data_IF_865125435368
#
_entry.id   IF_865125435368
#
_cell.length_a   1.000
_cell.length_b   1.000
_cell.length_c   1.000
_cell.angle_alpha   90.00
_cell.angle_beta   90.00
_cell.angle_gamma   90.00
#
_symmetry.space_group_name_H-M   'P 1'
#
loop_
_entity.id
_entity.type
_entity.pdbx_description
1 polymer ?
#
# COMPACT_ATOMS: atom_id res chain seq x y z
N UNK A 1 16.45 6.66 58.07
CA UNK A 1 17.43 7.47 56.86
C UNK A 1 17.88 6.09 56.63
N UNK A 2 17.54 5.45 54.93
CA UNK A 2 18.23 4.85 54.57
C UNK A 2 16.97 4.13 53.40
N UNK A 3 17.25 4.94 51.85
CA UNK A 3 16.27 4.20 51.08
C UNK A 3 16.68 3.19 50.15
N UNK A 4 16.08 2.33 49.77
CA UNK A 4 15.71 1.11 49.23
C UNK A 4 16.21 1.98 47.66
N UNK A 5 17.15 0.47 46.77
CA UNK A 5 16.80 1.27 45.26
C UNK A 5 15.42 0.92 44.71
N UNK A 6 15.44 2.05 43.52
CA UNK A 6 14.73 1.58 42.42
C UNK A 6 14.67 0.83 41.43
N UNK A 7 13.72 -0.57 41.04
CA UNK A 7 14.43 -1.24 39.50
C UNK A 7 13.71 0.39 38.32
N UNK A 8 15.17 0.08 37.36
CA UNK A 8 14.95 1.01 36.13
C UNK A 8 14.68 0.12 35.06
N UNK A 9 13.81 -0.37 34.82
CA UNK A 9 12.95 -0.81 33.81
C UNK A 9 14.26 -0.33 32.23
N UNK A 10 14.72 -0.97 31.58
CA UNK A 10 15.06 -0.65 30.50
C UNK A 10 14.52 -0.51 28.88
N UNK A 11 14.13 0.39 28.59
CA UNK A 11 13.50 0.77 27.18
C UNK A 11 14.94 0.54 26.63
N UNK A 12 14.65 -0.55 25.44
CA UNK A 12 15.66 -0.89 24.14
C UNK A 12 15.05 0.16 23.49
N UNK A 13 16.23 1.30 23.17
CA UNK A 13 16.23 1.88 21.92
C UNK A 13 16.79 0.92 20.32
N UNK A 14 16.13 0.89 19.61
CA UNK A 14 16.80 -0.13 18.34
C UNK A 14 17.33 1.27 17.95
N UNK A 15 18.62 1.14 17.70
CA UNK A 15 19.74 2.20 17.20
C UNK A 15 19.83 1.92 15.98
N UNK A 16 19.32 3.40 15.21
CA UNK A 16 19.68 4.35 14.10
C UNK A 16 21.16 4.89 14.48
N UNK A 17 22.23 4.04 14.14
CA UNK A 17 23.32 4.82 14.08
C UNK A 17 23.57 6.42 13.45
N UNK A 18 23.70 7.07 14.27
CA UNK A 18 24.08 8.49 13.80
C UNK A 18 25.89 8.58 14.10
N UNK A 19 26.52 8.42 13.42
CA UNK A 19 27.83 9.25 13.16
C UNK A 19 28.71 9.59 11.85
N UNK A 20 29.09 10.63 12.03
CA UNK A 20 30.02 11.56 11.60
C UNK A 20 31.35 11.20 10.36
N UNK A 21 31.20 12.20 9.53
CA UNK A 21 31.81 12.33 8.49
C UNK A 21 33.51 12.39 8.75
N UNK A 22 34.44 11.85 7.91
CA UNK A 22 35.87 12.28 7.33
C UNK A 22 36.22 11.97 6.35
N UNK A 23 36.34 13.13 5.20
CA UNK A 23 36.76 12.44 4.18
C UNK A 23 38.10 11.91 3.25
N UNK A 24 38.27 11.84 2.43
CA UNK A 24 39.46 12.34 1.60
C UNK A 24 38.90 11.94 -0.70
N UNK A 25 39.36 13.38 -0.95
CA UNK A 25 39.30 13.20 -2.29
C UNK A 25 39.48 12.43 -3.75
N UNK A 26 38.76 13.01 -4.50
CA UNK A 26 38.73 12.78 -5.80
C UNK A 26 39.69 12.63 -6.57
N UNK A 27 40.00 11.63 -7.34
CA UNK A 27 40.95 11.68 -8.07
C UNK A 27 40.27 11.12 -9.87
N UNK A 28 40.20 11.70 -10.63
CA UNK A 28 39.45 11.16 -12.20
C UNK A 28 40.26 10.97 -12.58
N UNK A 29 40.33 10.07 -13.58
CA UNK A 29 40.95 9.75 -15.01
C UNK A 29 39.87 9.32 -15.88
N UNK A 30 39.70 10.16 -16.91
CA UNK A 30 38.96 9.80 -18.66
C UNK A 30 39.96 8.30 -18.90
N UNK A 31 38.96 7.32 -19.37
CA UNK A 31 39.40 6.97 -20.49
C UNK A 31 38.12 6.48 -21.16
N UNK A 32 38.90 7.34 -22.57
CA UNK A 32 37.33 6.90 -23.93
C UNK A 32 37.60 5.78 -24.52
N UNK A 33 36.65 5.03 -25.08
CA UNK A 33 36.33 4.15 -26.09
C UNK A 33 36.06 4.54 -27.19
N UNK A 34 36.23 4.47 -28.41
CA UNK A 34 35.82 4.60 -29.65
C UNK A 34 35.03 3.19 -30.50
N UNK A 35 34.18 2.95 -31.20
CA UNK A 35 34.20 2.17 -32.55
C UNK A 35 33.14 1.49 -32.41
N UNK A 36 32.27 1.06 -32.88
CA UNK A 36 31.42 -0.13 -33.19
C UNK A 36 30.44 0.16 -34.30
N UNK A 37 30.25 0.37 -35.55
CA UNK A 37 29.43 0.35 -36.35
C UNK A 37 28.81 -0.76 -36.71
N UNK A 38 27.46 -1.62 -36.16
CA UNK A 38 27.25 -3.49 -36.40
C UNK A 38 25.59 -2.86 -37.24
N UNK A 39 25.38 -3.28 -38.40
CA UNK A 39 24.41 -3.18 -39.16
C UNK A 39 23.46 -4.30 -38.48
N UNK A 40 22.65 -3.84 -37.92
CA UNK A 40 21.34 -4.63 -37.74
C UNK A 40 20.13 -5.06 -38.55
N UNK A 41 19.92 -5.88 -38.68
CA UNK A 41 18.79 -6.35 -39.94
C UNK A 41 17.39 -6.43 -39.13
N UNK A 42 16.62 -5.50 -39.36
CA UNK A 42 15.20 -4.99 -38.42
C UNK A 42 14.62 -5.97 -39.36
N UNK A 43 13.91 -7.49 -38.31
CA UNK A 43 12.72 -7.39 -38.67
C UNK A 43 11.85 -7.23 -37.82
N UNK A 44 10.72 -6.13 -38.55
CA UNK A 44 9.49 -5.86 -37.77
C UNK A 44 8.90 -6.81 -36.99
N UNK A 45 8.59 -6.86 -35.84
CA UNK A 45 8.01 -7.20 -35.26
C UNK A 45 6.77 -6.30 -35.27
N UNK A 46 5.28 -6.25 -35.56
CA UNK A 46 4.50 -5.27 -35.23
C UNK A 46 3.81 -5.66 -33.57
N UNK A 47 4.29 -5.01 -32.76
CA UNK A 47 4.14 -5.18 -31.39
C UNK A 47 3.22 -3.85 -31.69
N UNK A 48 1.85 -4.21 -31.33
CA UNK A 48 0.81 -2.96 -30.80
C UNK A 48 0.90 -2.44 -29.49
N UNK A 49 2.19 -1.22 -29.88
CA UNK A 49 2.40 -1.16 -28.75
C UNK A 49 1.60 0.18 -28.15
N UNK A 50 0.16 0.13 -28.13
CA UNK A 50 -0.52 1.24 -27.63
C UNK A 50 0.51 2.03 -27.07
N UNK A 51 0.26 3.62 -27.40
CA UNK A 51 0.75 4.68 -27.31
C UNK A 51 0.32 5.20 -25.90
N UNK A 52 0.79 5.98 -24.90
CA UNK A 52 0.44 6.48 -23.60
C UNK A 52 -1.48 7.23 -23.99
N UNK A 53 -1.99 6.56 -22.81
CA UNK A 53 -2.95 7.06 -22.85
C UNK A 53 -3.57 8.67 -23.20
N UNK A 54 -4.30 9.57 -23.44
CA UNK A 54 -4.62 10.65 -23.23
C UNK A 54 -5.27 10.82 -21.87
N UNK A 55 -4.42 11.71 -21.09
CA UNK A 55 -4.75 12.55 -19.65
C UNK A 55 -5.21 13.62 -19.61
N UNK A 56 -6.11 14.04 -18.84
CA UNK A 56 -6.64 15.15 -18.24
C UNK A 56 -6.53 15.05 -16.65
N UNK A 57 -5.54 16.18 -16.06
CA UNK A 57 -5.32 16.09 -14.61
C UNK A 57 -6.34 17.42 -13.91
N UNK A 58 -7.59 17.03 -13.19
CA UNK A 58 -8.44 18.28 -12.03
C UNK A 58 -7.47 18.12 -11.06
N UNK A 59 -7.91 19.02 -10.06
CA UNK A 59 -7.58 19.52 -8.68
C UNK A 59 -8.81 19.69 -7.70
N UNK A 60 -9.37 18.82 -7.23
CA UNK A 60 -10.69 18.83 -6.51
C UNK A 60 -10.52 20.10 -5.77
N UNK A 61 -11.37 20.82 -6.02
CA UNK A 61 -11.84 21.65 -4.84
C UNK A 61 -12.16 21.94 -3.96
N UNK A 62 -11.11 21.79 -2.62
CA UNK A 62 -11.88 21.53 -1.10
C UNK A 62 -12.23 22.96 -0.19
N UNK A 63 -13.34 23.65 -0.33
CA UNK A 63 -13.68 24.09 1.12
C UNK A 63 -12.65 24.85 1.66
N UNK A 64 -11.87 25.99 1.77
CA UNK A 64 -10.80 26.40 2.89
C UNK A 64 -11.14 26.22 3.86
N UNK A 65 -12.20 25.88 4.66
CA UNK A 65 -12.15 26.35 6.06
C UNK A 65 -11.78 24.45 6.54
N UNK A 66 -11.70 23.01 5.50
CA UNK A 66 -10.94 22.02 5.69
C UNK A 66 -9.30 22.10 5.64
N UNK A 67 -9.18 21.29 6.53
CA UNK A 67 -7.55 21.33 6.66
C UNK A 67 -6.66 19.99 6.55
N UNK A 68 -5.97 19.60 6.29
CA UNK A 68 -5.46 18.34 6.01
C UNK A 68 -5.96 17.45 5.72
N UNK A 69 -6.64 17.52 4.59
CA UNK A 69 -7.63 16.21 3.79
C UNK A 69 -6.55 15.32 2.96
N UNK A 70 -6.96 14.32 3.25
CA UNK A 70 -6.04 13.17 3.07
C UNK A 70 -6.98 11.87 2.64
N UNK A 71 -6.15 10.69 2.21
CA UNK A 71 -6.63 9.20 1.46
C UNK A 71 -8.09 9.08 1.08
N UNK A 72 -8.57 10.09 0.01
CA UNK A 72 -9.97 9.91 -0.73
C UNK A 72 -10.00 8.57 -1.33
N UNK A 73 -11.01 8.18 -1.18
CA UNK A 73 -11.92 7.43 -2.05
C UNK A 73 -12.70 7.48 -2.62
N UNK A 74 -13.37 7.10 -4.01
CA UNK A 74 -14.29 7.09 -4.62
C UNK A 74 -15.56 6.58 -3.69
N UNK A 75 -17.02 7.03 -3.80
CA UNK A 75 -18.12 6.11 -3.27
C UNK A 75 -18.37 5.20 -4.21
N UNK A 76 -19.10 4.46 -3.93
CA UNK A 76 -19.72 3.07 -4.64
C UNK A 76 -20.35 4.01 -6.21
N UNK A 77 -21.18 4.90 -6.11
CA UNK A 77 -21.44 5.43 -7.39
C UNK A 77 -20.72 6.19 -8.38
N UNK A 78 -19.61 6.48 -7.33
CA UNK A 78 -18.48 7.51 -8.16
C UNK A 78 -18.85 9.11 -8.59
N UNK A 79 -19.67 9.19 -7.79
CA UNK A 79 -20.17 10.77 -7.78
C UNK A 79 -19.30 11.56 -6.65
N UNK A 80 -19.15 11.09 -5.38
CA UNK A 80 -18.45 11.55 -4.49
C UNK A 80 -17.38 11.15 -4.40
N UNK A 81 -16.09 11.64 -3.51
CA UNK A 81 -15.61 11.54 -2.76
C UNK A 81 -15.78 11.55 -1.07
N UNK A 82 -14.64 10.25 -0.92
CA UNK A 82 -14.94 10.03 0.67
C UNK A 82 -14.03 10.12 1.21
N UNK A 83 -13.57 11.15 2.21
CA UNK A 83 -12.11 11.32 2.70
C UNK A 83 -11.98 11.85 4.18
N UNK A 84 -10.85 11.45 4.53
CA UNK A 84 -10.15 12.44 6.21
C UNK A 84 -10.50 13.66 6.32
N UNK A 85 -10.41 14.43 7.19
CA UNK A 85 -9.84 15.95 7.46
C UNK A 85 -9.62 16.48 8.84
N UNK A 86 -9.22 17.42 9.06
CA UNK A 86 -9.06 18.14 10.39
C UNK A 86 -10.84 19.07 10.26
N UNK A 87 -11.65 18.85 11.40
CA UNK A 87 -12.51 19.63 11.84
C UNK A 87 -12.38 21.18 11.79
N UNK A 88 -13.18 21.66 11.04
CA UNK A 88 -12.81 23.75 10.83
C UNK A 88 -12.97 23.99 12.67
N UNK A 89 -13.59 23.79 13.00
CA UNK A 89 -14.16 23.97 14.43
C UNK A 89 -13.56 22.84 15.76
N UNK A 90 -12.87 22.42 14.96
CA UNK A 90 -11.75 21.48 16.20
C UNK A 90 -10.56 20.80 15.70
N UNK A 91 -10.11 19.98 16.56
CA UNK A 91 -8.47 19.51 16.50
C UNK A 91 -8.92 17.96 16.34
N UNK A 92 -9.54 17.58 15.99
CA UNK A 92 -10.53 16.21 15.42
C UNK A 92 -10.35 16.04 14.01
N UNK A 93 -9.93 14.94 13.64
CA UNK A 93 -9.78 14.19 12.64
C UNK A 93 -11.02 13.87 11.87
N UNK A 94 -11.68 13.96 10.98
CA UNK A 94 -13.77 13.08 10.98
C UNK A 94 -13.57 13.04 8.99
N UNK A 95 -14.75 11.89 8.84
CA UNK A 95 -14.83 11.56 7.67
C UNK A 95 -15.77 12.24 7.15
N UNK A 96 -15.19 12.78 5.43
CA UNK A 96 -16.21 13.92 5.05
C UNK A 96 -16.35 12.93 3.47
N UNK A 97 -17.79 13.66 3.12
CA UNK A 97 -17.71 13.53 1.77
C UNK A 97 -18.25 14.84 1.01
N UNK A 98 -17.13 14.45 -0.45
CA UNK A 98 -17.84 15.97 -1.14
C UNK A 98 -18.00 15.51 -2.73
N UNK A 99 -18.96 16.31 -3.45
CA UNK A 99 -18.96 15.39 -4.94
C UNK A 99 -17.69 16.02 -5.05
N UNK A 100 -16.95 14.67 -6.32
CA UNK A 100 -15.68 14.90 -7.07
C UNK A 100 -15.74 16.41 -7.71
N UNK A 101 -16.63 16.63 -8.29
CA UNK A 101 -16.39 18.35 -9.08
C UNK A 101 -16.50 19.32 -7.67
N UNK A 102 -16.31 19.31 -6.47
CA UNK A 102 -16.00 19.95 -5.48
C UNK A 102 -17.30 20.46 -4.95
N UNK A 103 -17.22 21.35 -4.40
CA UNK A 103 -18.29 22.36 -3.74
C UNK A 103 -18.34 22.24 -1.95
N UNK A 104 -19.44 22.04 -1.75
CA UNK A 104 -20.05 21.18 0.33
C UNK A 104 -19.68 20.48 0.35
N UNK A 105 -18.55 20.29 1.22
CA UNK A 105 -18.36 18.65 2.36
C UNK A 105 -19.45 18.64 3.52
N UNK A 106 -20.11 17.36 3.45
CA UNK A 106 -20.47 17.16 4.32
C UNK A 106 -19.68 16.44 5.23
N UNK A 107 -19.42 16.54 6.23
CA UNK A 107 -19.32 15.79 7.72
C UNK A 107 -20.15 14.37 8.50
N UNK A 108 -19.38 12.93 7.74
CA UNK A 108 -20.35 12.00 8.03
C UNK A 108 -20.03 11.55 9.80
N UNK A 109 -19.36 11.99 10.41
CA UNK A 109 -18.88 11.39 11.40
C UNK A 109 -18.38 12.30 12.83
N UNK A 110 -19.24 13.70 12.84
CA UNK A 110 -19.48 14.81 13.53
C UNK A 110 -20.29 14.78 14.52
N UNK A 111 -21.00 14.43 14.58
CA UNK A 111 -22.56 13.98 15.48
C UNK A 111 -22.53 12.56 15.84
N UNK A 112 -20.96 11.91 15.79
CA UNK A 112 -21.24 10.57 16.60
C UNK A 112 -20.23 10.64 17.95
N UNK A 113 -21.23 9.82 18.78
CA UNK A 113 -20.54 9.93 20.23
C UNK A 113 -18.92 8.89 19.51
N UNK A 114 -17.52 9.97 20.05
CA UNK A 114 -16.39 9.32 20.62
C UNK A 114 -15.92 8.70 21.57
N UNK A 115 -15.42 7.61 21.43
CA UNK A 115 -15.11 7.06 22.36
C UNK A 115 -13.75 7.73 23.29
N UNK A 116 -13.00 8.40 22.33
CA UNK A 116 -11.38 9.20 22.58
C UNK A 116 -11.42 10.12 21.45
N UNK A 117 -10.14 10.52 21.38
CA UNK A 117 -9.92 11.40 20.33
C UNK A 117 -9.22 10.98 19.19
N UNK A 118 -8.89 9.90 19.37
CA UNK A 118 -8.50 9.31 18.48
C UNK A 118 -8.38 9.30 16.69
N UNK A 119 -7.75 9.88 15.56
CA UNK A 119 -8.48 10.61 14.02
C UNK A 119 -9.13 9.54 13.51
N UNK A 120 -9.81 9.96 12.83
CA UNK A 120 -10.77 8.88 11.87
C UNK A 120 -9.75 8.98 11.13
N UNK A 121 -9.87 7.93 9.90
CA UNK A 121 -8.33 7.92 9.05
C UNK A 121 -8.75 6.88 8.03
N UNK A 122 -8.19 6.93 6.66
CA UNK A 122 -7.98 6.18 5.45
C UNK A 122 -9.32 5.04 5.66
N UNK A 123 -10.84 6.58 4.63
CA UNK A 123 -11.96 5.41 4.51
C UNK A 123 -11.68 4.46 3.35
N UNK A 124 -12.77 3.34 3.53
CA UNK A 124 -12.71 2.44 1.78
C UNK A 124 -14.25 2.29 1.82
N UNK A 125 -14.57 3.11 0.68
CA UNK A 125 -16.02 3.12 0.61
C UNK A 125 -16.29 0.99 0.32
N UNK A 126 -17.65 0.48 0.90
CA UNK A 126 -18.10 -0.62 0.45
C UNK A 126 -19.01 -0.64 -0.99
N UNK A 127 -18.80 -1.58 -1.63
CA UNK A 127 -19.75 -1.35 -3.01
C UNK A 127 -21.20 -1.02 -2.49
N UNK A 128 -21.64 -1.61 -1.24
CA UNK A 128 -23.14 -1.14 -1.51
C UNK A 128 -23.67 0.02 -1.61
N UNK A 129 -22.58 0.99 -0.94
CA UNK A 129 -23.00 2.60 -0.59
C UNK A 129 -23.26 2.80 0.05
N UNK A 130 -23.80 1.45 1.62
CA UNK A 130 -23.93 1.97 2.64
C UNK A 130 -23.20 1.92 3.69
N UNK A 131 -21.93 1.40 3.36
CA UNK A 131 -20.59 1.26 4.67
C UNK A 131 -19.47 1.82 3.86
N UNK A 132 -18.44 2.28 5.17
CA UNK A 132 -17.01 2.94 4.92
C UNK A 132 -16.77 2.06 6.05
N UNK A 133 -15.16 1.17 5.61
CA UNK A 133 -14.10 1.03 6.61
C UNK A 133 -13.16 2.05 6.66
N UNK A 134 -12.97 2.21 8.29
CA UNK A 134 -12.19 3.69 8.37
C UNK A 134 -11.09 2.75 9.37
N UNK A 135 -10.00 3.71 9.67
CA UNK A 135 -9.35 3.31 10.69
C UNK A 135 -9.59 4.43 11.67
N UNK A 136 -9.03 4.18 12.95
CA UNK A 136 -9.65 4.86 14.19
C UNK A 136 -8.07 4.70 14.88
N UNK A 137 -7.07 5.91 14.92
CA UNK A 137 -6.40 6.12 15.58
C UNK A 137 -5.13 6.46 14.24
N UNK A 138 -3.65 6.80 15.01
CA UNK A 138 -2.24 6.79 13.99
C UNK A 138 -1.87 5.41 14.08
N UNK A 139 -1.31 5.13 13.09
CA UNK A 139 -0.23 3.92 13.03
C UNK A 139 0.88 3.77 12.54
N UNK A 140 1.29 2.98 13.16
CA UNK A 140 3.48 3.42 12.86
C UNK A 140 3.74 1.86 13.23
N UNK A 141 5.24 1.72 13.02
CA UNK A 141 5.71 0.64 13.74
C UNK A 141 5.87 0.20 15.07
N UNK A 142 5.52 1.09 15.98
CA UNK A 142 5.31 1.25 17.12
C UNK A 142 3.54 1.16 18.05
N UNK A 143 2.78 2.29 17.42
CA UNK A 143 1.81 2.39 17.06
C UNK A 143 0.85 1.76 16.70
N UNK A 144 -0.74 1.30 17.06
CA UNK A 144 -1.39 0.48 16.52
C UNK A 144 -2.57 1.20 16.39
N UNK A 145 -3.56 1.54 15.03
CA UNK A 145 -4.68 1.94 15.01
C UNK A 145 -5.41 0.90 14.79
N UNK A 146 -6.87 0.87 15.37
CA UNK A 146 -8.01 0.00 15.08
C UNK A 146 -8.41 0.21 13.94
N UNK A 147 -9.66 -0.55 13.53
CA UNK A 147 -10.28 -0.34 12.66
C UNK A 147 -11.90 -0.38 12.83
N UNK A 148 -12.89 0.07 12.15
CA UNK A 148 -13.94 0.43 12.26
C UNK A 148 -15.13 0.29 11.09
N UNK A 149 -16.36 -0.15 11.16
CA UNK A 149 -17.01 0.76 9.56
C UNK A 149 -17.82 1.92 9.99
N UNK A 150 -18.21 2.44 9.62
CA UNK A 150 -19.31 3.36 9.49
C UNK A 150 -20.21 2.86 8.32
N UNK A 151 -21.55 2.91 9.08
CA UNK A 151 -23.29 2.30 8.81
C UNK A 151 -23.76 3.86 8.42
N UNK A 152 -24.47 4.60 7.49
CA UNK A 152 -24.98 5.30 7.12
C UNK A 152 -26.27 4.53 6.40
N UNK A 153 -27.19 5.17 6.86
CA UNK A 153 -28.75 5.35 6.70
C UNK A 153 -29.36 6.61 6.01
N UNK A 154 -30.25 6.28 4.76
CA UNK A 154 -29.96 5.21 4.16
C UNK A 154 -28.64 4.48 3.22
N UNK A 155 -28.06 5.68 2.84
CA UNK A 155 -26.80 5.37 2.07
C UNK A 155 -25.54 6.27 2.18
N UNK A 156 -24.31 5.88 2.21
CA UNK A 156 -23.15 7.24 2.28
C UNK A 156 -23.53 8.48 1.84
N UNK A 157 -24.25 8.57 0.19
CA UNK A 157 -24.37 9.43 -0.37
C UNK A 157 -25.92 10.21 -0.06
N UNK A 158 -26.39 9.97 0.68
CA UNK A 158 -27.44 10.89 2.02
C UNK A 158 -27.80 10.41 3.17
N UNK A 159 -26.67 10.54 3.97
CA UNK A 159 -26.13 9.40 5.45
C UNK A 159 -26.92 10.92 5.99
N UNK A 160 -28.50 9.97 6.91
CA UNK A 160 -29.00 11.03 7.52
C UNK A 160 -29.03 10.65 9.27
N UNK A 161 -28.12 9.43 9.26
CA UNK A 161 -28.02 8.75 10.34
C UNK A 161 -27.03 7.71 10.04
N UNK A 162 -26.08 8.04 10.86
CA UNK A 162 -24.86 6.95 11.02
C UNK A 162 -24.16 6.42 12.48
N UNK A 163 -23.93 4.86 12.18
CA UNK A 163 -23.50 4.27 13.54
C UNK A 163 -21.61 4.19 13.32
N UNK A 164 -20.90 3.99 14.11
CA UNK A 164 -19.63 3.52 13.86
C UNK A 164 -19.56 2.08 14.37
N UNK A 165 -19.39 1.18 13.84
CA UNK A 165 -19.47 -0.26 14.60
C UNK A 165 -17.51 -0.61 14.70
N UNK A 166 -17.06 -1.20 15.97
CA UNK A 166 -15.81 -1.71 15.58
C UNK A 166 -15.59 -2.82 15.40
N UNK A 167 -14.23 -2.94 14.89
CA UNK A 167 -13.78 -4.46 14.39
C UNK A 167 -13.03 -5.19 15.34
N UNK A 168 -13.84 -6.36 15.62
CA UNK A 168 -12.78 -7.11 16.32
C UNK A 168 -11.95 -8.04 15.29
N UNK A 169 -10.67 -7.71 15.44
CA UNK A 169 -9.74 -8.59 15.12
C UNK A 169 -9.10 -9.66 16.06
N UNK A 170 -9.35 -10.63 15.08
CA UNK A 170 -8.38 -12.54 15.30
C UNK A 170 -7.17 -12.20 15.79
N UNK A 171 -6.93 -13.64 16.61
CA UNK A 171 -5.70 -13.80 17.21
C UNK A 171 -5.02 -12.74 17.99
N UNK A 172 -5.55 -12.11 18.53
CA UNK A 172 -4.82 -10.48 19.32
C UNK A 172 -4.33 -11.40 20.96
N UNK A 173 -4.49 -12.19 20.77
CA UNK A 173 -3.53 -12.99 22.39
C UNK A 173 -2.27 -13.97 22.04
N UNK A 174 -1.84 -13.50 20.50
CA UNK A 174 -1.00 -15.04 20.38
C UNK A 174 0.47 -14.53 20.68
N UNK A 175 1.49 -15.56 21.34
CA UNK A 175 2.88 -15.22 22.22
C UNK A 175 3.58 -14.20 20.69
N UNK A 176 3.43 -14.85 19.71
CA UNK A 176 4.38 -14.17 18.48
C UNK A 176 3.88 -12.96 17.53
N UNK A 177 2.44 -12.28 18.23
CA UNK A 177 1.59 -10.68 17.56
C UNK A 177 2.88 -9.88 17.95
N UNK A 178 3.27 -9.05 17.37
CA UNK A 178 3.98 -7.62 17.52
C UNK A 178 2.72 -7.06 17.15
N UNK A 179 2.16 -6.81 16.28
CA UNK A 179 1.25 -5.59 15.71
C UNK A 179 -0.25 -6.05 15.30
N UNK A 180 -1.24 -5.75 16.08
CA UNK A 180 -3.00 -6.41 15.88
C UNK A 180 -2.87 -6.61 14.09
N UNK A 181 -3.29 -5.51 13.55
CA UNK A 181 -3.90 -5.08 12.46
C UNK A 181 -3.10 -3.90 11.90
N UNK A 182 -2.52 -3.49 10.26
CA UNK A 182 -2.70 -3.27 9.16
C UNK A 182 -3.01 -2.89 8.28
N UNK A 183 -2.78 -2.12 7.49
CA UNK A 183 -3.84 -1.40 5.81
C UNK A 183 -4.95 -2.76 5.74
N UNK A 184 -5.70 -2.43 6.40
CA UNK A 184 -7.37 -3.08 6.46
C UNK A 184 -7.74 -3.28 4.64
N UNK A 185 -8.02 -3.96 4.23
CA UNK A 185 -8.72 -3.79 3.11
C UNK A 185 -9.95 -4.66 2.62
N UNK A 186 -11.11 -4.62 1.81
CA UNK A 186 -12.02 -4.80 1.38
C UNK A 186 -12.06 -5.90 0.24
N UNK A 187 -12.54 -7.12 -0.02
CA UNK A 187 -12.46 -7.23 -1.19
C UNK A 187 -14.00 -7.07 -1.95
N UNK A 188 -14.27 -6.60 -3.50
CA UNK A 188 -15.03 -6.25 -4.11
C UNK A 188 -16.71 -7.03 -4.13
N UNK A 189 -16.73 -7.95 -2.90
CA UNK A 189 -18.11 -8.86 -2.55
C UNK A 189 -18.41 -8.08 -1.01
N UNK A 190 -17.76 -7.42 -0.68
CA UNK A 190 -18.05 -6.57 0.52
C UNK A 190 -18.16 -7.72 1.51
N UNK A 191 -18.17 -8.41 1.90
CA UNK A 191 -17.65 -9.69 2.96
C UNK A 191 -16.59 -10.11 3.23
N UNK A 192 -15.51 -10.23 2.14
CA UNK A 192 -14.10 -10.47 1.81
C UNK A 192 -13.42 -9.41 2.62
N UNK A 193 -12.19 -9.57 3.82
CA UNK A 193 -11.42 -8.71 4.10
C UNK A 193 -9.72 -9.62 3.99
N UNK A 194 -9.36 -8.35 3.59
CA UNK A 194 -7.57 -8.53 4.12
C UNK A 194 -6.76 -7.97 4.91
N UNK A 195 -5.97 -8.17 6.13
CA UNK A 195 -4.97 -7.09 6.46
C UNK A 195 -3.91 -7.95 7.07
N UNK A 196 -2.92 -6.73 7.63
CA UNK A 196 -1.30 -7.70 7.96
C UNK A 196 -1.76 -7.42 9.46
N UNK A 197 -0.77 -8.58 10.08
CA UNK A 197 0.09 -8.29 11.23
C UNK A 197 1.66 -8.25 11.04
N UNK A 198 1.71 -7.74 12.46
CA UNK A 198 3.30 -7.87 12.36
C UNK A 198 3.49 -9.27 13.33
N UNK A 199 4.32 -10.18 12.97
CA UNK A 199 4.46 -12.21 13.98
C UNK A 199 6.23 -11.84 13.70
N UNK A 200 6.31 -12.07 15.21
CA UNK A 200 7.95 -12.55 15.51
C UNK A 200 7.74 -14.09 14.87
N UNK A 201 8.93 -14.39 13.63
CA UNK A 201 9.43 -15.48 13.98
C UNK A 201 9.88 -16.29 14.72
N UNK A 202 10.43 -17.57 14.78
CA UNK A 202 10.87 -18.35 15.63
C UNK A 202 12.49 -18.43 16.09
N UNK A 203 13.22 -17.41 14.81
CA UNK A 203 14.26 -16.86 15.42
C UNK A 203 14.37 -15.21 15.77
N UNK A 204 13.47 -14.18 15.88
CA UNK A 204 12.68 -13.38 16.99
C UNK A 204 12.74 -12.42 15.23
N UNK A 205 12.95 -12.75 14.46
CA UNK A 205 12.56 -11.61 13.30
C UNK A 205 10.84 -11.25 13.32
N UNK A 206 10.67 -10.17 12.71
CA UNK A 206 9.50 -9.74 12.49
C UNK A 206 8.77 -9.67 11.08
N UNK A 207 7.48 -10.25 10.82
CA UNK A 207 7.36 -10.43 9.94
C UNK A 207 5.83 -9.65 9.38
N UNK A 208 6.07 -9.40 7.78
CA UNK A 208 4.71 -8.73 8.01
C UNK A 208 3.73 -9.94 7.15
N UNK A 209 2.50 -10.33 7.91
CA UNK A 209 1.35 -11.44 7.69
C UNK A 209 0.46 -11.19 7.05
N UNK A 210 -0.15 -11.47 6.02
CA UNK A 210 -1.11 -10.88 4.99
C UNK A 210 -2.11 -12.04 5.41
N UNK A 211 -3.37 -11.47 5.45
CA UNK A 211 -3.98 -12.57 6.19
C UNK A 211 -5.60 -12.26 5.39
N UNK A 212 -6.68 -12.77 5.17
CA UNK A 212 -7.73 -12.98 4.54
C UNK A 212 -8.60 -13.29 5.64
N UNK A 213 -10.04 -13.38 5.69
CA UNK A 213 -11.02 -13.62 5.86
C UNK A 213 -12.54 -13.02 5.90
N UNK A 214 -13.60 -13.89 6.50
CA UNK A 214 -15.23 -12.74 5.90
C UNK A 214 -15.30 -11.95 7.37
N UNK A 215 -15.55 -10.67 6.96
CA UNK A 215 -16.40 -9.93 7.94
C UNK A 215 -17.41 -10.24 7.93
N UNK A 216 -18.27 -10.12 9.45
CA UNK A 216 -19.49 -10.39 9.61
C UNK A 216 -19.76 -9.55 10.67
N UNK A 217 -21.06 -8.86 10.40
CA UNK A 217 -21.96 -8.05 11.07
C UNK A 217 -22.67 -9.03 12.77
N UNK A 218 -22.16 -8.69 13.90
CA UNK A 218 -22.47 -9.25 14.83
C UNK A 218 -23.88 -7.93 15.87
N UNK A 219 -24.05 -7.56 16.79
CA UNK A 219 -25.32 -6.93 17.58
C UNK A 219 -23.95 -5.61 17.17
N UNK A 220 -23.10 -5.63 17.69
CA UNK A 220 -22.48 -4.23 18.31
C UNK A 220 -21.27 -4.13 17.67
N UNK A 221 -20.38 -4.99 17.05
CA UNK A 221 -19.48 -5.04 16.31
C UNK A 221 -19.25 -5.86 15.24
N UNK A 222 -17.95 -5.72 14.56
CA UNK A 222 -17.93 -6.84 13.64
C UNK A 222 -17.08 -7.75 13.66
N UNK A 223 -17.14 -8.66 13.48
CA UNK A 223 -15.76 -9.73 13.59
C UNK A 223 -15.00 -10.57 12.12
N UNK A 224 -13.35 -10.93 12.30
CA UNK A 224 -13.14 -11.42 11.04
C UNK A 224 -13.62 -13.12 11.49
N UNK A 225 -14.37 -13.56 10.41
CA UNK A 225 -14.48 -14.91 11.05
C UNK A 225 -13.49 -15.58 9.78
N UNK A 226 -13.03 -17.06 10.00
CA UNK A 226 -12.07 -17.71 9.05
C UNK A 226 -10.96 -17.47 9.08
N UNK A 227 -10.43 -16.95 9.83
CA UNK A 227 -9.03 -16.19 9.01
C UNK A 227 -7.49 -17.09 8.62
N UNK A 228 -7.19 -16.97 7.32
CA UNK A 228 -6.27 -18.00 7.03
C UNK A 228 -5.15 -16.23 6.95
N UNK A 229 -4.09 -17.16 6.67
CA UNK A 229 -2.92 -16.64 6.68
C UNK A 229 -2.25 -16.96 5.34
N UNK A 230 -2.28 -16.25 4.41
CA UNK A 230 -2.00 -16.49 2.59
C UNK A 230 -0.50 -16.47 2.77
N UNK A 231 -0.16 -15.31 3.50
CA UNK A 231 1.30 -15.39 2.87
C UNK A 231 2.29 -14.13 4.19
N UNK A 232 3.36 -14.97 4.56
CA UNK A 232 4.22 -14.03 4.96
C UNK A 232 5.19 -13.39 4.54
N UNK A 233 5.16 -13.03 2.82
CA UNK A 233 6.16 -12.20 2.22
C UNK A 233 5.86 -10.74 2.10
N UNK A 234 4.84 -10.16 2.92
CA UNK A 234 4.79 -8.68 2.60
C UNK A 234 3.22 -8.06 2.99
N UNK A 235 2.95 -6.77 3.17
CA UNK A 235 1.44 -6.30 3.47
C UNK A 235 0.64 -6.32 2.35
N UNK A 236 -0.77 -7.24 2.50
CA UNK A 236 -1.55 -6.77 1.60
C UNK A 236 -1.88 -5.56 1.62
N UNK A 237 -2.04 -5.71 0.51
CA UNK A 237 -2.63 -3.77 -0.13
C UNK A 237 -4.14 -3.92 -0.92
N UNK A 238 -4.37 -4.72 -1.39
CA UNK A 238 -5.71 -5.03 -2.27
C UNK A 238 -5.59 -6.12 -2.78
N UNK A 239 -7.46 -6.42 -2.87
CA UNK A 239 -7.97 -7.83 -4.11
C UNK A 239 -8.02 -7.27 -5.14
N UNK A 240 -8.16 -8.43 -6.06
CA UNK A 240 -8.13 -7.87 -7.89
C UNK A 240 -9.67 -7.86 -7.96
N UNK A 241 -10.52 -6.62 -8.85
CA UNK A 241 -11.73 -6.71 -9.16
C UNK A 241 -12.83 -7.80 -9.14
N UNK A 242 -12.17 -8.62 -9.43
CA UNK A 242 -13.08 -9.88 -10.00
C UNK A 242 -13.13 -11.03 -8.09
N UNK A 243 -12.66 -10.19 -7.49
CA UNK A 243 -12.07 -11.15 -5.92
C UNK A 243 -11.55 -11.81 -5.93
N UNK A 244 -11.53 -12.56 -6.98
CA UNK A 244 -10.23 -14.15 -6.86
C UNK A 244 -9.08 -14.17 -6.16
N UNK A 245 -7.85 -13.09 -6.49
CA UNK A 245 -7.02 -13.06 -5.81
C UNK A 245 -6.88 -11.61 -4.59
N UNK A 246 -5.85 -11.77 -3.61
CA UNK A 246 -5.32 -11.10 -2.67
C UNK A 246 -4.59 -10.20 -3.44
N UNK A 247 -4.36 -8.77 -3.47
CA UNK A 247 -2.59 -8.01 -4.08
C UNK A 247 -1.61 -8.03 -2.68
N UNK A 248 -0.13 -7.97 -2.77
CA UNK A 248 0.54 -8.25 -1.64
C UNK A 248 1.81 -7.41 -2.00
N UNK A 249 1.96 -6.01 -1.66
CA UNK A 249 3.19 -5.53 -1.90
C UNK A 249 4.57 -6.31 -0.78
N UNK A 250 5.33 -7.37 -1.80
CA UNK A 250 6.01 -8.41 -0.79
C UNK A 250 7.54 -7.20 -0.81
N UNK A 251 7.60 -6.82 0.34
CA UNK A 251 8.77 -6.56 1.07
C UNK A 251 10.19 -6.95 1.25
N UNK A 252 9.12 -8.92 2.15
CA UNK A 252 10.56 -9.85 2.14
C UNK A 252 11.07 -10.13 0.70
N UNK A 253 11.90 -11.22 1.16
CA UNK A 253 12.88 -11.92 -0.22
C UNK A 253 11.70 -13.21 -0.64
N UNK A 254 11.07 -12.30 -2.27
CA UNK A 254 10.39 -13.83 -2.93
C UNK A 254 11.49 -14.73 -3.53
N UNK A 255 11.59 -15.93 -2.69
CA UNK A 255 12.69 -17.13 -3.24
C UNK A 255 12.66 -17.14 -4.60
N UNK A 256 13.97 -17.26 -5.10
CA UNK A 256 14.06 -16.92 -6.63
C UNK A 256 13.83 -15.80 -7.61
N UNK A 257 13.50 -14.82 -7.45
CA UNK A 257 13.34 -13.38 -7.95
C UNK A 257 14.24 -12.48 -7.09
N UNK A 258 14.12 -11.61 -8.02
CA UNK A 258 14.70 -10.07 -7.55
C UNK A 258 14.18 -9.23 -5.85
N UNK A 259 15.51 -8.91 -5.36
CA UNK A 259 15.74 -8.37 -3.65
C UNK A 259 14.53 -7.32 -3.85
N UNK A 260 13.99 -6.40 -4.69
CA UNK A 260 13.21 -5.50 -4.96
C UNK A 260 11.84 -5.64 -4.71
N UNK A 261 11.08 -4.70 -3.75
CA UNK A 261 9.56 -4.57 -3.81
C UNK A 261 8.82 -4.87 -4.67
N UNK A 262 8.31 -5.79 -4.85
CA UNK A 262 7.12 -5.86 -6.01
C UNK A 262 5.85 -6.24 -5.05
N UNK A 263 4.75 -5.83 -6.13
CA UNK A 263 3.34 -6.65 -5.98
C UNK A 263 3.38 -7.58 -6.69
N UNK A 264 3.03 -8.91 -5.78
CA UNK A 264 2.50 -10.12 -6.50
C UNK A 264 0.97 -10.19 -6.40
N UNK A 265 0.11 -11.57 -7.11
CA UNK A 265 -0.68 -11.59 -6.88
C UNK A 265 -1.01 -13.34 -6.29
N UNK A 266 -1.87 -13.22 -4.97
CA UNK A 266 -1.97 -14.42 -4.85
C UNK A 266 -3.87 -15.37 -5.17
N UNK A 267 -3.94 -16.10 -5.96
CA UNK A 267 -4.93 -16.58 -5.91
C UNK A 267 -5.42 -17.55 -4.56
N UNK A 268 -7.32 -16.91 -4.19
CA UNK A 268 -7.50 -17.11 -3.02
C UNK A 268 -7.74 -18.57 -2.97
N UNK A 269 -8.17 -19.26 -4.31
CA UNK A 269 -8.58 -20.79 -4.33
C UNK A 269 -7.43 -21.80 -4.57
N UNK A 270 -6.56 -21.11 -4.69
CA UNK A 270 -5.32 -22.67 -5.10
C UNK A 270 -4.23 -21.92 -4.72
N UNK A 271 -3.68 -20.67 -3.74
CA UNK A 271 -2.67 -20.24 -3.33
C UNK A 271 -1.42 -19.73 -4.76
N UNK A 272 -2.08 -20.15 -5.20
CA UNK A 272 -0.84 -19.83 -6.11
C UNK A 272 -0.55 -18.56 -6.32
N UNK A 273 1.34 -18.07 -6.41
CA UNK A 273 1.47 -16.81 -6.30
C UNK A 273 2.71 -16.42 -7.99
N UNK A 274 1.52 -15.41 -8.48
CA UNK A 274 2.11 -14.86 -9.98
C UNK A 274 2.70 -13.40 -9.17
N UNK A 275 4.16 -12.74 -10.11
CA UNK A 275 3.78 -11.10 -10.23
C UNK A 275 2.79 -10.14 -10.93
N UNK A 276 2.56 -9.52 -10.46
CA UNK A 276 2.11 -8.55 -10.64
C UNK A 276 3.16 -7.65 -11.54
N UNK A 277 4.12 -6.64 -10.75
CA UNK A 277 5.00 -5.91 -11.11
C UNK A 277 6.65 -6.71 -11.54
N UNK A 278 7.22 -6.40 -12.15
CA UNK A 278 8.41 -6.96 -12.53
C UNK A 278 9.71 -5.86 -13.06
N UNK A 279 9.15 -4.78 -12.74
CA UNK A 279 10.19 -3.66 -13.20
C UNK A 279 11.03 -3.08 -12.00
N UNK A 280 12.09 -3.02 -12.28
CA UNK A 280 13.62 -2.97 -11.03
C UNK A 280 13.90 -1.95 -10.37
N UNK A 281 12.81 -1.36 -9.81
CA UNK A 281 12.66 -0.51 -9.09
C UNK A 281 11.32 -0.77 -7.93
N UNK A 282 11.43 0.16 -6.91
CA UNK A 282 10.36 0.08 -5.98
C UNK A 282 8.61 -0.07 -6.63
N UNK A 283 8.00 -0.66 -6.04
CA UNK A 283 6.74 -1.17 -6.10
C UNK A 283 5.69 -1.11 -5.04
N UNK A 284 4.52 -0.62 -4.66
CA UNK A 284 3.91 -0.32 -3.38
C UNK A 284 2.53 0.21 -3.86
N UNK A 285 1.43 -0.81 -3.58
CA UNK A 285 -0.13 -0.02 -3.31
C UNK A 285 -0.68 -0.37 -4.89
N UNK A 286 -1.43 -0.94 -5.01
CA UNK A 286 -2.03 -1.35 -6.81
C UNK A 286 -3.10 -1.61 -6.38
N UNK A 287 -4.10 -0.63 -7.62
CA UNK A 287 -5.24 -1.35 -7.58
C UNK A 287 -5.18 -1.57 -9.37
N UNK A 288 -5.85 -3.00 -9.44
CA UNK A 288 -6.39 -2.61 -11.02
C UNK A 288 -7.18 -1.48 -11.29
N UNK A 289 -7.38 -1.61 -12.58
CA UNK A 289 -8.51 -0.71 -13.21
C UNK A 289 -10.50 -1.78 -13.38
N UNK A 290 -10.87 -1.37 -13.14
CA UNK A 290 -12.65 -2.40 -12.61
C UNK A 290 -12.51 -3.38 -13.94
N UNK A 291 -12.18 -3.49 -15.23
CA UNK A 291 -11.92 -3.89 -15.95
C UNK A 291 -10.42 -5.46 -16.34
N UNK A 292 -9.41 -4.70 -15.26
CA UNK A 292 -8.25 -6.09 -15.07
C UNK A 292 -7.28 -5.58 -16.46
N UNK A 293 -7.63 -4.49 -17.19
CA UNK A 293 -6.60 -4.54 -18.40
C UNK A 293 -5.76 -3.42 -17.89
N UNK A 294 -6.26 -2.78 -16.87
CA UNK A 294 -4.62 -2.09 -16.44
C UNK A 294 -4.91 -2.01 -15.21
N UNK A 295 -3.56 -1.67 -14.27
CA UNK A 295 -3.40 -1.21 -12.82
C UNK A 295 -2.76 0.46 -12.67
N UNK A 296 -3.20 1.02 -11.57
CA UNK A 296 -1.91 2.39 -10.99
C UNK A 296 -1.74 1.50 -10.02
N UNK A 297 -0.24 1.70 -9.99
CA UNK A 297 0.51 1.85 -8.63
C UNK A 297 0.97 3.08 -8.05
N UNK A 298 2.18 3.07 -7.10
CA UNK A 298 3.22 4.01 -6.73
C UNK A 298 4.59 3.38 -6.71
N UNK A 299 5.41 4.46 -7.37
CA UNK A 299 6.55 3.39 -7.87
C UNK A 299 7.74 4.58 -7.84
N UNK A 300 8.92 3.56 -7.86
CA UNK A 300 10.43 4.62 -7.61
C UNK A 300 10.79 3.81 -9.13
N UNK A 301 9.67 4.08 -10.58
CA UNK A 301 10.16 3.54 -12.01
C UNK A 301 10.92 4.92 -12.63
N UNK A 302 11.91 4.69 -13.02
CA UNK A 302 12.67 5.43 -13.58
C UNK A 302 13.83 6.24 -12.61
N UNK A 303 13.67 6.11 -11.37
CA UNK A 303 14.91 6.47 -10.29
C UNK A 303 16.06 6.50 -10.57
N UNK A 304 15.99 4.53 -10.42
CA UNK A 304 17.21 3.99 -10.33
C UNK A 304 17.47 3.88 -8.84
N UNK A 305 16.34 3.57 -8.02
CA UNK A 305 17.21 3.53 -6.42
C UNK A 305 16.76 1.93 -5.99
N UNK A 306 16.38 1.42 -6.57
CA UNK A 306 16.27 0.20 -6.38
C UNK A 306 16.81 -0.68 -7.61
N UNK A 307 17.12 -0.30 -8.57
CA UNK A 307 17.91 -0.79 -9.57
C UNK A 307 19.15 -2.03 -9.06
N UNK A 308 20.15 -1.05 -8.54
CA UNK A 308 20.98 -2.46 -7.86
C UNK A 308 20.32 -3.53 -7.10
N UNK A 309 19.77 -3.50 -6.08
CA UNK A 309 18.87 -3.97 -5.62
C UNK A 309 18.23 -5.51 -6.57
N UNK A 310 17.37 -4.74 -7.22
CA UNK A 310 16.50 -5.40 -8.51
C UNK A 310 17.75 -6.46 -9.17
N UNK A 311 18.98 -6.71 -9.26
CA UNK A 311 20.28 -7.50 -9.83
C UNK A 311 20.30 -8.59 -9.53
N UNK A 312 19.88 -8.58 -8.34
CA UNK A 312 20.33 -9.59 -7.15
C UNK A 312 19.40 -10.94 -6.50
N UNK A 313 19.25 -11.77 -7.44
CA UNK A 313 18.43 -12.80 -7.23
C UNK A 313 18.94 -13.10 -5.38
N UNK A 314 17.77 -13.58 -4.86
CA UNK A 314 17.76 -14.51 -3.82
C UNK A 314 17.57 -15.97 -3.64
N UNK A 315 18.04 -16.85 -2.84
CA UNK A 315 18.65 -16.17 -1.89
C UNK A 315 20.35 -15.81 -1.97
N UNK A 316 20.94 -14.68 -1.49
CA UNK A 316 22.36 -14.66 -1.90
C UNK A 316 22.94 -13.80 -0.33
N UNK A 317 24.36 -14.27 -0.52
CA UNK A 317 25.26 -13.63 0.77
C UNK A 317 24.80 -12.49 0.89
N UNK A 318 24.35 -11.57 0.59
CA UNK A 318 24.64 -10.15 0.95
C UNK A 318 23.19 -9.83 1.35
N UNK A 319 22.21 -10.76 1.15
CA UNK A 319 20.94 -10.63 1.88
C UNK A 319 20.20 -9.64 2.98
N UNK A 320 21.21 -9.88 3.79
CA UNK A 320 21.17 -9.38 5.19
C UNK A 320 21.50 -7.71 5.33
N UNK A 321 22.28 -7.17 4.02
CA UNK A 321 22.92 -6.45 4.20
C UNK A 321 21.60 -5.46 3.08
N UNK A 322 21.10 -6.13 2.18
CA UNK A 322 19.91 -5.36 0.63
C UNK A 322 19.03 -4.76 2.03
N UNK A 323 18.48 -5.54 3.43
CA UNK A 323 17.57 -5.12 4.30
C UNK A 323 17.97 -3.89 4.48
N UNK A 324 19.26 -3.15 5.23
CA UNK A 324 19.79 -1.81 5.92
C UNK A 324 19.44 -1.01 4.59
N UNK A 325 19.93 -1.43 3.44
CA UNK A 325 19.80 -0.74 1.96
C UNK A 325 18.40 -0.53 1.87
N UNK A 326 17.25 -1.27 1.81
CA UNK A 326 15.74 -0.89 1.67
C UNK A 326 15.60 0.21 3.18
N UNK A 327 16.11 0.04 3.90
CA UNK A 327 15.50 0.56 4.96
C UNK A 327 16.08 2.14 4.96
N UNK A 328 17.39 2.66 4.52
CA UNK A 328 17.92 3.74 4.32
C UNK A 328 16.91 4.29 3.22
N UNK A 329 16.82 3.72 1.82
CA UNK A 329 16.03 4.15 1.02
C UNK A 329 14.52 4.35 1.05
N UNK A 330 13.93 3.75 1.91
CA UNK A 330 13.00 4.04 2.18
C UNK A 330 12.48 5.23 2.75
N UNK A 331 13.47 5.07 3.82
CA UNK A 331 13.14 6.53 4.55
C UNK A 331 14.02 7.62 4.34
N UNK A 332 14.78 7.61 3.76
CA UNK A 332 15.40 8.67 2.89
C UNK A 332 14.74 9.34 1.63
N UNK A 333 14.49 8.43 0.78
CA UNK A 333 13.85 9.07 -0.81
C UNK A 333 12.65 8.34 -0.73
N UNK A 334 12.11 8.54 0.21
CA UNK A 334 10.59 8.32 0.37
C UNK A 334 9.27 8.82 -0.32
N UNK A 335 9.83 9.64 -1.23
CA UNK A 335 9.03 10.88 -1.92
C UNK A 335 9.18 10.63 -3.39
N UNK A 336 10.41 10.22 -4.24
CA UNK A 336 10.65 9.45 -4.97
C UNK A 336 10.19 8.28 -4.95
N UNK A 337 9.88 7.37 -3.98
CA UNK A 337 8.92 6.12 -4.13
C UNK A 337 7.39 5.65 -4.33
N UNK A 338 7.07 6.93 -4.23
CA UNK A 338 6.15 6.77 -4.83
C UNK A 338 5.00 7.94 -5.49
N UNK A 339 5.80 7.87 -6.82
CA UNK A 339 4.95 8.32 -8.19
C UNK A 339 3.74 7.44 -8.54
N UNK A 340 2.87 8.08 -8.81
CA UNK A 340 1.88 6.89 -9.33
C UNK A 340 1.60 6.90 -10.74
N UNK A 341 2.14 5.87 -11.23
CA UNK A 341 2.06 4.93 -12.61
C UNK A 341 0.88 4.58 -13.30
N UNK A 342 0.23 4.74 -14.44
CA UNK A 342 -0.14 3.52 -14.92
C UNK A 342 -0.12 2.45 -15.73
N UNK A 343 -0.32 1.81 -15.95
CA UNK A 343 0.93 0.00 -16.45
C UNK A 343 -0.49 -0.71 -17.10
N UNK A 344 -0.56 -1.02 -18.41
CA UNK A 344 -1.26 -2.10 -18.43
C UNK A 344 -1.07 -3.15 -18.03
N UNK A 345 -1.93 -4.40 -18.10
CA UNK A 345 -1.93 -5.64 -17.47
C UNK A 345 -0.92 -6.51 -18.55
N UNK A 346 -0.02 -6.85 -17.67
CA UNK A 346 1.08 -7.61 -19.13
C UNK A 346 2.26 -7.04 -19.37
N UNK A 347 2.12 -5.78 -19.68
CA UNK A 347 3.10 -4.82 -20.17
C UNK A 347 4.12 -4.59 -19.81
N UNK A 348 5.10 -5.01 -18.33
CA UNK A 348 6.08 -5.32 -17.70
C UNK A 348 7.20 -6.24 -18.31
N UNK A 349 6.13 -7.28 -18.28
CA UNK A 349 6.67 -8.76 -19.04
C UNK A 349 7.34 -8.72 -20.21
N UNK A 350 6.57 -8.04 -21.32
CA UNK A 350 6.86 -7.36 -22.40
C UNK A 350 7.99 -6.15 -22.45
N UNK A 351 8.34 -5.40 -21.27
CA UNK A 351 9.60 -4.74 -21.32
C UNK A 351 8.94 -2.92 -21.11
N UNK A 352 7.55 -2.66 -21.34
CA UNK A 352 7.07 -1.68 -21.23
C UNK A 352 6.74 -0.98 -19.89
N UNK A 353 7.36 0.28 -19.32
CA UNK A 353 7.34 0.59 -18.60
C UNK A 353 5.98 1.63 -17.60
N UNK A 354 5.13 1.98 -18.32
CA UNK A 354 3.87 2.80 -18.20
C UNK A 354 3.67 3.73 -18.29
N UNK A 355 2.91 4.65 -17.64
CA UNK A 355 2.97 6.64 -17.71
C UNK A 355 2.91 6.99 -16.79
N UNK A 356 3.41 7.92 -16.30
CA UNK A 356 3.38 8.47 -14.93
C UNK A 356 1.69 9.04 -15.28
N UNK A 357 1.19 9.11 -14.06
CA UNK A 357 0.28 10.00 -13.74
C UNK A 357 -0.03 11.67 -14.30
N UNK A 358 1.13 12.41 -12.77
CA UNK A 358 1.14 13.24 -12.47
C UNK A 358 2.40 14.17 -12.55
N UNK A 359 3.04 13.96 -13.52
CA UNK A 359 4.08 14.34 -14.37
C UNK A 359 4.68 15.68 -13.91
N UNK A 360 5.78 16.29 -13.44
CA UNK A 360 6.27 17.78 -12.66
C UNK A 360 5.75 17.07 -11.50
N UNK A 361 4.95 17.03 -10.73
CA UNK A 361 3.95 17.37 -9.44
C UNK A 361 4.99 17.07 -8.33
N UNK A 362 6.26 16.15 -8.84
CA UNK A 362 7.42 16.09 -7.40
C UNK A 362 8.49 17.04 -7.65
N UNK A 363 8.55 17.95 -8.62
CA UNK A 363 9.27 18.86 -9.12
C UNK A 363 8.78 20.24 -8.69
N UNK A 364 7.79 20.66 -8.45
CA UNK A 364 6.94 21.66 -7.42
C UNK A 364 6.65 21.17 -6.28
N UNK A 365 7.77 20.22 -5.62
CA UNK A 365 6.92 19.85 -4.56
C UNK A 365 6.00 19.19 -3.75
N UNK A 366 4.86 18.65 -4.93
CA UNK A 366 3.76 17.50 -4.27
C UNK A 366 4.67 16.35 -4.36
N UNK A 367 4.51 15.68 -3.09
CA UNK A 367 4.72 14.41 -2.83
C UNK A 367 3.27 13.53 -3.02
N UNK A 368 3.34 12.35 -4.03
CA UNK A 368 2.00 11.48 -3.88
C UNK A 368 1.92 10.38 -2.75
N UNK A 369 0.67 10.29 -2.60
CA UNK A 369 0.84 9.33 -1.37
C UNK A 369 -0.28 8.19 -1.65
N UNK A 370 0.14 7.33 -0.89
CA UNK A 370 -0.60 5.81 -1.13
C UNK A 370 -2.10 5.97 -1.14
N UNK A 371 -2.74 4.81 -1.30
CA UNK A 371 -4.15 4.60 -1.60
C UNK A 371 -4.66 4.95 -2.84
N UNK A 372 -4.77 4.47 -4.62
CA UNK A 372 -4.74 4.87 -5.35
C UNK A 372 -6.39 4.08 -5.54
N UNK A 373 -7.17 5.26 -5.97
CA UNK A 373 -8.96 4.62 -6.19
C UNK A 373 -9.12 5.10 -7.50
N UNK A 374 -9.56 3.45 -8.06
CA UNK A 374 -10.37 3.55 -9.64
C UNK A 374 -11.62 4.44 -9.48
N UNK A 375 -11.93 5.16 -10.53
CA UNK A 375 -13.63 5.36 -10.45
C UNK A 375 -14.28 4.36 -10.32
N UNK A 376 -15.72 4.13 -10.46
CA UNK A 376 -16.50 2.95 -10.29
C UNK A 376 -16.44 2.45 -11.96
N UNK A 377 -16.07 3.28 -12.46
CA UNK A 377 -16.51 2.87 -14.52
C UNK A 377 -14.56 2.67 -15.15
N UNK A 378 -14.20 2.44 -14.15
CA UNK A 378 -12.13 2.53 -14.75
C UNK A 378 -11.97 3.75 -15.60
N UNK A 379 -12.90 4.70 -15.48
CA UNK A 379 -12.50 6.17 -16.56
C UNK A 379 -11.85 6.82 -15.89
N UNK A 380 -11.29 6.75 -14.55
CA UNK A 380 -10.83 8.14 -13.46
C UNK A 380 -9.98 7.46 -12.26
N UNK A 381 -8.80 8.22 -12.37
CA UNK A 381 -7.98 7.90 -11.09
C UNK A 381 -8.16 9.16 -10.06
N UNK A 382 -8.27 8.68 -9.48
CA UNK A 382 -7.86 9.72 -8.31
C UNK A 382 -6.57 9.36 -6.98
N UNK A 383 -6.11 9.83 -6.77
CA UNK A 383 -4.87 10.09 -5.26
C UNK A 383 -4.91 11.48 -5.17
N UNK A 384 -3.98 11.57 -3.80
CA UNK A 384 -3.50 12.96 -2.73
C UNK A 384 -2.16 12.96 -2.77
N UNK A 385 -1.97 13.93 -2.89
CA UNK A 385 -0.54 14.91 -2.63
C UNK A 385 -0.05 15.65 -1.11
N UNK A 386 0.55 15.48 -0.87
CA UNK A 386 1.46 16.18 0.19
C UNK A 386 2.74 16.73 -0.06
N UNK A 387 2.92 18.47 0.75
CA UNK A 387 4.45 18.60 0.79
C UNK A 387 5.05 18.66 1.59
N UNK A 388 4.49 17.64 3.04
CA UNK A 388 4.90 17.90 4.36
C UNK A 388 5.81 16.75 4.09
N UNK A 389 6.43 16.28 5.92
CA UNK A 389 7.56 15.11 5.66
C UNK A 389 6.49 13.99 5.60
N UNK A 390 6.77 12.43 5.09
CA UNK A 390 6.58 11.80 4.57
C UNK A 390 5.88 10.78 6.03
N UNK A 391 6.50 10.80 7.19
CA UNK A 391 6.26 10.01 8.01
C UNK A 391 5.51 11.14 9.07
N UNK A 392 4.75 12.42 9.27
CA UNK A 392 4.58 13.20 9.62
C UNK A 392 3.20 13.50 9.49
N UNK A 393 1.93 13.69 10.10
CA UNK A 393 0.54 14.27 10.04
C UNK A 393 0.59 15.44 8.92
N UNK A 394 -0.21 15.58 8.23
CA UNK A 394 -0.63 16.43 6.74
C UNK A 394 -0.52 17.59 7.50
N UNK A 395 0.32 18.77 7.05
CA UNK A 395 0.33 20.08 7.58
C UNK A 395 -1.22 20.15 6.96
N UNK A 396 -1.50 21.97 7.45
CA UNK A 396 -3.05 22.44 7.17
C UNK A 396 -3.55 22.67 5.14
N UNK A 397 -2.45 23.28 5.16
CA UNK A 397 -3.00 23.78 3.68
C UNK A 397 -1.68 22.63 2.45
N UNK A 398 -1.24 21.50 3.40
CA UNK A 398 -0.34 21.25 2.30
C UNK A 398 -0.82 19.60 1.71
N UNK A 399 -1.88 19.87 1.45
CA UNK A 399 -2.70 18.46 0.38
C UNK A 399 -3.60 19.00 -0.41
N UNK A 400 -3.58 17.80 -1.68
CA UNK A 400 -4.60 17.97 -2.69
C UNK A 400 -5.09 16.92 -2.98
N UNK A 401 -6.21 16.59 -3.83
CA UNK A 401 -6.74 15.86 -4.36
C UNK A 401 -6.46 15.77 -5.16
N UNK A 402 -6.02 14.63 -6.50
CA UNK A 402 -5.61 14.79 -7.70
C UNK A 402 -6.56 13.68 -8.96
N UNK A 403 -7.46 14.01 -9.42
CA UNK A 403 -8.48 13.06 -10.44
C UNK A 403 -7.59 12.85 -11.64
N UNK A 404 -7.42 11.91 -12.15
CA UNK A 404 -6.72 12.19 -13.57
C UNK A 404 -8.21 10.97 -14.58
N UNK A 405 -8.57 12.07 -15.71
CA UNK A 405 -9.19 11.21 -16.32
C UNK A 405 -8.33 11.13 -17.63
N UNK A 406 -9.03 9.80 -17.97
CA UNK A 406 -8.53 8.77 -19.26
C UNK A 406 -9.57 9.10 -20.41
N UNK A 407 -9.69 10.22 -21.03
CA UNK A 407 -9.86 10.72 -21.99
C UNK A 407 -10.38 10.43 -22.80
N UNK A 408 -9.90 9.13 -23.30
CA UNK A 408 -10.39 7.79 -24.56
C UNK A 408 -10.49 6.90 -24.36
N UNK A 409 -10.61 6.36 -22.93
CA UNK A 409 -11.31 5.11 -22.27
C UNK A 409 -12.84 5.52 -21.88
N UNK A 410 -13.18 4.27 -22.41
CA UNK A 410 -14.69 3.76 -22.19
C UNK A 410 -14.80 3.62 -20.86
N UNK A 411 -16.05 3.59 -20.38
CA UNK A 411 -16.78 3.14 -19.01
C UNK A 411 -16.49 1.64 -19.78
N UNK A 412 -16.26 0.90 -18.56
CA UNK A 412 -16.25 -0.62 -18.21
C UNK A 412 -15.99 -1.02 -16.44
N UNK A 413 -17.09 -0.83 -16.09
CA UNK A 413 -17.30 -0.96 -14.44
C UNK A 413 -17.52 -2.36 -13.82
N UNK A 414 -16.55 -3.00 -13.07
CA UNK A 414 -16.97 -4.51 -12.72
C UNK A 414 -17.79 -5.01 -12.72
N UNK A 415 -18.30 -6.09 -12.20
CA UNK A 415 -19.47 -6.78 -12.43
C UNK A 415 -19.98 -6.05 -11.07
N UNK A 416 -21.35 -6.43 -10.98
CA UNK A 416 -22.16 -5.87 -9.97
C UNK A 416 -23.52 -6.79 -9.86
N UNK A 417 -23.71 -7.38 -9.38
CA UNK A 417 -22.88 -7.61 -7.45
C UNK A 417 -21.78 -8.30 -7.89
N UNK A 418 -20.49 -7.97 -7.08
CA UNK A 418 -19.34 -8.71 -7.24
C UNK A 418 -19.73 -10.51 -7.05
N UNK A 419 -19.13 -10.88 -7.88
CA UNK A 419 -18.63 -12.70 -7.37
C UNK A 419 -18.42 -12.22 -6.05
N UNK A 420 -18.58 -13.94 -5.48
CA UNK A 420 -18.08 -13.68 -4.32
C UNK A 420 -16.21 -14.14 -4.03
N UNK A 421 -15.61 -13.78 -3.25
CA UNK A 421 -14.54 -14.31 -3.20
C UNK A 421 -13.97 -15.71 -2.59
N UNK A 422 -12.89 -16.62 -3.49
CA UNK A 422 -12.68 -17.76 -2.46
C UNK A 422 -12.26 -17.87 -1.46
N UNK A 423 -12.90 -18.64 -0.53
CA UNK A 423 -12.09 -18.85 0.71
C UNK A 423 -11.05 -19.36 0.70
N UNK A 424 -9.54 -19.18 0.95
CA UNK A 424 -8.45 -19.50 0.95
C UNK A 424 -8.18 -20.90 2.20
N UNK A 425 -8.77 -22.05 1.74
CA UNK A 425 -8.83 -23.13 2.11
C UNK A 425 -7.48 -23.96 2.44
N UNK A 426 -6.77 -23.77 1.08
CA UNK A 426 -5.18 -23.91 1.34
C UNK A 426 -4.25 -23.49 2.62
N UNK A 427 -4.84 -22.18 2.86
CA UNK A 427 -3.92 -21.35 3.64
C UNK A 427 -4.01 -22.09 5.07
N UNK A 428 -3.19 -21.78 6.34
CA UNK A 428 -3.38 -22.25 7.41
C UNK A 428 -4.13 -21.04 8.57
N UNK A 429 -4.78 -21.45 9.52
CA UNK A 429 -5.42 -20.27 10.72
C UNK A 429 -4.63 -19.46 10.83
N UNK A 430 -4.90 -18.43 11.20
CA UNK A 430 -4.23 -17.28 11.95
C UNK A 430 -3.92 -17.62 13.34
N UNK A 431 -4.49 -18.67 14.33
CA UNK A 431 -4.71 -18.64 15.55
C UNK A 431 -3.06 -19.67 15.82
N UNK A 432 -2.48 -19.22 16.79
CA UNK A 432 -1.43 -19.99 17.13
C UNK A 432 -0.53 -20.13 15.67
N UNK A 433 -0.49 -19.14 14.51
CA UNK A 433 0.31 -19.47 13.36
C UNK A 433 1.50 -18.22 13.83
N UNK A 434 2.95 -19.06 13.50
CA UNK A 434 4.35 -18.19 13.62
C UNK A 434 4.67 -18.29 12.39
N UNK A 435 5.02 -17.25 11.83
CA UNK A 435 6.11 -16.92 10.04
C UNK A 435 7.23 -17.90 10.03
N UNK A 436 7.51 -18.33 9.34
CA UNK A 436 8.74 -18.83 8.97
C UNK A 436 10.03 -18.16 9.28
N UNK A 437 11.61 -18.01 10.02
CA UNK A 437 12.17 -17.24 9.89
C UNK A 437 12.81 -17.17 8.34
N UNK A 438 13.20 -16.06 7.83
CA UNK A 438 13.85 -15.71 6.73
C UNK A 438 14.95 -16.63 6.82
N UNK A 439 15.43 -17.25 5.49
CA UNK A 439 16.97 -18.33 5.30
C UNK A 439 17.75 -17.46 5.75
N UNK A 440 18.29 -17.95 6.40
CA UNK A 440 20.18 -17.16 6.72
C UNK A 440 20.65 -17.96 5.84
N UNK A 441 21.48 -17.76 4.98
CA UNK A 441 22.49 -18.20 4.09
C UNK A 441 24.00 -18.29 4.71
N UNK A 442 24.22 -19.17 5.57
CA UNK A 442 25.44 -19.39 6.37
C UNK A 442 26.63 -19.70 5.53
N UNK A 443 26.00 -20.30 4.26
CA UNK A 443 27.37 -20.52 3.08
C UNK A 443 26.99 -21.17 2.28
N UNK A 444 27.33 -20.96 1.27
CA UNK A 444 27.20 -21.91 -0.44
C UNK A 444 28.61 -21.90 -0.70
N UNK A 445 28.25 -23.27 -1.25
CA UNK A 445 29.12 -23.57 -2.68
C UNK A 445 29.32 -23.19 -3.37
N UNK A 446 30.54 -22.84 -3.91
CA UNK A 446 30.92 -22.15 -5.38
C UNK A 446 30.37 -23.42 -6.78
N UNK A 447 30.50 -23.12 -7.71
CA UNK A 447 30.37 -23.76 -8.67
C UNK A 447 31.17 -24.38 -9.35
N UNK A 448 32.49 -23.98 -9.22
CA UNK A 448 34.00 -24.66 -9.44
C UNK A 448 34.71 -24.72 -8.22
N UNK A 449 34.24 -25.16 -7.15
CA UNK A 449 34.59 -25.60 -5.72
C UNK A 449 35.19 -24.39 -4.95
N UNK A 450 35.19 -24.60 -3.45
CA UNK A 450 34.88 -23.53 -2.45
C UNK A 450 33.69 -23.40 -1.70
N UNK A 451 33.94 -23.37 -0.64
CA UNK A 451 32.47 -22.68 -0.05
C UNK A 451 33.12 -21.03 0.39
N UNK A 452 31.76 -20.12 0.32
CA UNK A 452 31.81 -18.98 1.05
C UNK A 452 30.72 -19.05 2.04
N UNK A 453 31.38 -18.79 3.67
CA UNK A 453 30.64 -18.14 4.90
C UNK A 453 30.11 -16.64 4.71
N UNK A 454 29.01 -16.36 5.27
CA UNK A 454 28.67 -15.07 5.82
C UNK A 454 29.38 -14.78 7.06
#
# INVERSE_FOLDING_TARGET
>A
MTPTPAFLRRAGLVAVALLVAAGCSSGGSDAGSSDGDDTETTAATTGDTAGPEALEQTIVELPGDLRAARYPVWSADGEDLVFSALRPDGDTVEIYRISAEGGKATCLTCDLERADDEPYLKPLAFSDGERILIRVGEQSPVTNGTHAVIECTPSVADCADAELVPIEVPATGDDALVQPQREFRIAPDGETVGFTQVRTDAAGGERFTAIVGRLQRDDDRYVVDDPRVVTSLGELKNFTPDGTAALISAFTTLPDRAADPDVIRIDLATGEISDVTDNGDYDEDLAFAPDGGSYAVFSARTTGLFETVAQVRRPNAIGPGLECLFGYLFANHRKELLEPWLVRTGAEQEGELGQLLNPGSLDEGWDARTLVGWHPDGTRILFWEDRGDPFDAPTADGTRFVIVDLVDRQPSPAPDPAPPSPAPTWAPELAGFVPDALPLVESRDGEAGGSMTV
#
